data_IF_010003387428
#
_entry.id   IF_010003387428
#
_cell.length_a   1.000
_cell.length_b   1.000
_cell.length_c   1.000
_cell.angle_alpha   90.00
_cell.angle_beta   90.00
_cell.angle_gamma   90.00
#
_symmetry.space_group_name_H-M   'P 1'
#
loop_
_entity.id
_entity.type
_entity.pdbx_description
1 polymer ?
#
# COMPACT_ATOMS: atom_id res chain seq x y z
N UNK A 1 -3.46 -1.77 31.33
CA UNK A 1 -3.84 -2.80 30.73
C UNK A 1 -3.54 -2.30 29.22
N UNK A 2 -2.47 -2.89 28.51
CA UNK A 2 -1.82 -2.79 27.14
C UNK A 2 -2.37 -2.52 25.96
N UNK A 3 -3.15 -2.07 24.98
CA UNK A 3 -4.31 -2.11 24.04
C UNK A 3 -3.70 -3.80 23.83
N UNK A 4 -4.38 -4.60 23.03
CA UNK A 4 -4.46 -6.42 22.47
C UNK A 4 -3.50 -5.60 20.88
N UNK A 5 -3.27 -4.45 20.53
CA UNK A 5 -1.93 -4.61 19.32
C UNK A 5 -3.02 -5.50 18.47
N UNK A 6 -4.19 -4.99 18.02
CA UNK A 6 -5.05 -6.02 17.20
C UNK A 6 -4.60 -5.23 15.47
N UNK A 7 -4.61 -6.12 14.73
CA UNK A 7 -4.48 -5.82 13.50
C UNK A 7 -5.62 -5.91 12.37
N UNK A 8 -6.27 -4.85 11.83
CA UNK A 8 -7.09 -4.75 10.96
C UNK A 8 -6.51 -4.69 9.39
N UNK A 9 -6.70 -6.44 8.60
CA UNK A 9 -6.42 -6.34 7.29
C UNK A 9 -7.23 -6.72 6.53
N UNK A 10 -7.21 -5.76 5.88
CA UNK A 10 -7.81 -5.17 4.72
C UNK A 10 -7.36 -5.60 2.94
N UNK A 11 -8.35 -6.62 2.61
CA UNK A 11 -7.92 -7.44 1.27
C UNK A 11 -9.07 -7.13 0.64
N UNK A 12 -8.82 -6.24 -0.80
CA UNK A 12 -9.43 -6.58 -2.06
C UNK A 12 -9.02 -7.93 -3.28
N UNK A 13 -10.23 -8.14 -3.58
CA UNK A 13 -9.78 -9.57 -4.66
C UNK A 13 -10.61 -9.49 -5.40
N UNK A 14 -10.19 -9.80 -6.73
CA UNK A 14 -10.96 -9.61 -8.07
C UNK A 14 -10.23 -10.85 -8.77
N UNK A 15 -11.52 -11.67 -9.13
CA UNK A 15 -11.67 -13.27 -9.39
C UNK A 15 -10.38 -14.08 -9.17
N UNK A 16 -9.46 -13.61 -7.90
CA UNK A 16 -8.30 -14.40 -7.71
C UNK A 16 -8.26 -15.35 -7.15
N UNK A 17 -7.40 -16.68 -7.63
CA UNK A 17 -7.34 -17.59 -7.63
C UNK A 17 -6.30 -17.87 -6.20
N UNK A 18 -5.63 -17.14 -6.11
CA UNK A 18 -4.48 -17.30 -4.97
C UNK A 18 -5.08 -16.79 -3.75
N UNK A 19 -6.06 -16.02 -3.52
CA UNK A 19 -6.38 -15.69 -2.46
C UNK A 19 -6.60 -16.45 -1.03
N UNK A 20 -7.29 -17.68 -1.28
CA UNK A 20 -7.15 -18.80 -0.61
C UNK A 20 -5.48 -18.99 0.23
N UNK A 21 -4.53 -18.99 -0.39
CA UNK A 21 -3.04 -18.98 -0.19
C UNK A 21 -3.16 -17.92 0.69
N UNK A 22 -3.08 -16.53 0.11
CA UNK A 22 -2.88 -15.73 0.62
C UNK A 22 -3.21 -15.25 2.39
N UNK A 23 -4.94 -15.44 2.80
CA UNK A 23 -5.71 -15.79 4.06
C UNK A 23 -4.70 -16.47 4.79
N UNK A 24 -4.59 -18.21 3.78
CA UNK A 24 -3.98 -18.94 4.47
C UNK A 24 -2.50 -18.82 5.19
N UNK A 25 -1.89 -18.34 4.43
CA UNK A 25 -0.51 -17.37 5.05
C UNK A 25 -0.43 -16.70 5.96
N UNK A 26 -1.51 -15.44 5.78
CA UNK A 26 -1.48 -14.76 6.99
C UNK A 26 -1.76 -15.17 8.38
N UNK A 27 -2.52 -16.13 8.33
CA UNK A 27 -2.74 -17.01 9.44
C UNK A 27 -1.56 -17.66 9.91
N UNK A 28 -1.18 -18.52 9.11
CA UNK A 28 -0.12 -19.81 9.96
C UNK A 28 1.21 -19.27 10.15
N UNK A 29 1.44 -18.00 9.58
CA UNK A 29 2.54 -17.34 9.79
C UNK A 29 2.99 -16.23 10.29
N UNK A 30 1.34 -16.17 11.38
CA UNK A 30 1.63 -14.64 12.09
C UNK A 30 2.02 -15.20 13.80
N UNK A 31 2.86 -14.11 14.10
CA UNK A 31 2.81 -14.56 15.71
C UNK A 31 1.86 -14.75 16.71
N UNK A 32 0.89 -13.90 16.57
CA UNK A 32 -0.20 -14.08 17.24
C UNK A 32 -1.34 -13.81 16.34
N UNK A 33 -2.28 -15.00 15.60
CA UNK A 33 -2.96 -14.95 14.95
C UNK A 33 -4.38 -14.50 15.30
N UNK A 34 -4.69 -14.75 16.35
CA UNK A 34 -5.82 -14.10 17.58
C UNK A 34 -5.92 -12.67 17.35
N UNK A 35 -4.74 -11.83 17.42
CA UNK A 35 -4.98 -10.54 17.11
C UNK A 35 -5.60 -9.81 15.89
N UNK A 36 -5.38 -10.73 14.75
CA UNK A 36 -5.85 -10.65 13.30
C UNK A 36 -7.48 -10.35 13.09
N UNK A 37 -7.96 -9.37 12.38
CA UNK A 37 -9.29 -9.30 11.64
C UNK A 37 -8.70 -9.23 10.36
N UNK A 38 -8.85 -10.27 9.64
CA UNK A 38 -8.86 -10.39 8.05
C UNK A 38 -10.50 -9.84 7.63
N UNK A 39 -10.15 -8.91 6.64
CA UNK A 39 -11.70 -8.11 6.35
C UNK A 39 -11.44 -8.34 4.97
N UNK A 40 -12.19 -8.64 4.25
CA UNK A 40 -12.00 -9.74 2.62
C UNK A 40 -13.27 -8.64 1.92
N UNK A 41 -13.11 -8.03 0.71
CA UNK A 41 -14.11 -7.74 -0.02
C UNK A 41 -13.46 -8.46 -1.42
N UNK A 42 -14.38 -9.38 -1.20
CA UNK A 42 -14.38 -10.50 -2.97
C UNK A 42 -15.45 -10.59 -3.93
N UNK A 43 -14.90 -9.79 -5.11
CA UNK A 43 -15.19 -9.42 -6.48
C UNK A 43 -15.36 -10.58 -7.04
N UNK A 44 -16.02 -11.72 -7.28
CA UNK A 44 -15.79 -13.06 -8.13
C UNK A 44 -17.89 -13.11 -8.50
N UNK A 45 -17.25 -14.25 -9.65
CA UNK A 45 -18.36 -14.72 -10.07
C UNK A 45 -19.40 -15.71 -9.35
N UNK A 46 -21.10 -15.82 -9.35
CA UNK A 46 -21.61 -16.40 -8.25
C UNK A 46 -20.92 -18.32 -8.26
N UNK A 47 -20.55 -18.68 -9.13
CA UNK A 47 -20.23 -20.14 -9.60
C UNK A 47 -19.50 -20.07 -8.67
N UNK A 48 -18.33 -19.26 -8.14
CA UNK A 48 -16.80 -19.35 -7.68
C UNK A 48 -17.25 -19.94 -6.17
N UNK A 49 -16.47 -21.15 -5.79
CA UNK A 49 -16.67 -21.19 -4.21
C UNK A 49 -16.34 -20.34 -3.54
N UNK A 50 -17.31 -19.89 -2.13
CA UNK A 50 -16.33 -19.11 -1.54
C UNK A 50 -15.76 -18.85 -0.45
N UNK A 51 -14.85 -18.17 -0.38
CA UNK A 51 -13.15 -18.64 0.05
C UNK A 51 -13.82 -18.60 1.66
N UNK A 52 -13.20 -20.21 2.05
CA UNK A 52 -13.07 -20.03 3.87
C UNK A 52 -12.52 -19.59 4.56
N UNK A 53 -13.40 -19.46 5.79
CA UNK A 53 -12.71 -18.88 7.08
C UNK A 53 -12.06 -19.28 6.92
N UNK A 54 -10.34 -18.85 7.46
CA UNK A 54 -9.15 -19.67 7.51
C UNK A 54 -9.03 -20.31 8.91
N UNK A 55 -10.03 -20.57 9.58
CA UNK A 55 -10.26 -20.88 11.13
C UNK A 55 -9.32 -20.47 11.79
N UNK A 56 -9.15 -21.01 13.49
CA UNK A 56 -8.69 -20.84 14.61
C UNK A 56 -9.85 -19.42 15.61
N UNK A 57 -8.91 -18.84 15.85
CA UNK A 57 -8.90 -17.75 16.78
C UNK A 57 -9.13 -16.62 15.90
N UNK A 58 -8.76 -16.58 14.74
CA UNK A 58 -9.05 -15.16 13.43
C UNK A 58 -10.16 -14.81 13.73
N UNK A 59 -10.40 -13.35 13.78
CA UNK A 59 -11.72 -12.99 13.62
C UNK A 59 -11.59 -12.42 11.44
N UNK A 60 -12.56 -13.04 10.98
CA UNK A 60 -12.90 -12.61 9.84
C UNK A 60 -14.53 -12.27 9.08
N UNK A 61 -14.12 -11.48 8.16
CA UNK A 61 -15.50 -10.68 7.82
C UNK A 61 -15.51 -10.72 6.73
N UNK A 62 -16.40 -10.91 5.64
CA UNK A 62 -16.60 -11.03 4.16
C UNK A 62 -17.40 -10.66 3.37
N UNK A 63 -17.04 -9.47 2.32
CA UNK A 63 -18.09 -9.22 1.68
C UNK A 63 -17.69 -9.68 0.10
N UNK A 64 -19.06 -10.19 -0.33
CA UNK A 64 -19.20 -10.75 -1.50
C UNK A 64 -19.85 -10.29 -2.47
N UNK A 65 -19.41 -9.93 -3.40
CA UNK A 65 -19.84 -8.68 -4.81
C UNK A 65 -19.77 -9.63 -5.89
N UNK A 66 -20.82 -9.29 -6.87
CA UNK A 66 -20.64 -10.28 -8.14
C UNK A 66 -20.21 -9.11 -8.87
N UNK A 67 -19.13 -10.08 -9.97
CA UNK A 67 -17.87 -9.45 -10.84
C UNK A 67 -18.23 -8.36 -11.60
N UNK A 68 -19.33 -8.15 -11.92
CA UNK A 68 -20.56 -7.68 -13.20
C UNK A 68 -20.53 -6.12 -11.94
N UNK A 69 -20.79 -6.03 -11.21
CA UNK A 69 -21.09 -5.15 -10.09
C UNK A 69 -19.64 -4.34 -9.69
N UNK A 70 -18.38 -4.88 -9.64
CA UNK A 70 -17.08 -4.39 -9.58
C UNK A 70 -17.03 -3.40 -10.54
N UNK A 71 -16.34 -2.38 -9.30
CA UNK A 71 -15.80 -1.02 -9.48
C UNK A 71 -13.91 -0.53 -9.21
N UNK A 72 -13.82 -1.57 -9.08
CA UNK A 72 -11.99 -1.59 -9.73
C UNK A 72 -11.55 -1.82 -7.63
N UNK A 73 -10.20 -1.72 -7.91
CA UNK A 73 -9.61 -1.98 -6.21
C UNK A 73 -9.90 -1.27 -5.35
N UNK A 74 -9.87 0.32 -5.84
CA UNK A 74 -9.82 1.46 -4.84
C UNK A 74 -11.39 1.40 -4.30
N UNK A 75 -12.63 1.01 -5.05
CA UNK A 75 -14.00 1.01 -4.40
C UNK A 75 -13.91 -0.27 -3.22
N UNK A 76 -13.03 -1.18 -4.07
CA UNK A 76 -13.04 -2.60 -2.84
C UNK A 76 -12.11 -2.33 -1.60
N UNK A 77 -11.22 -1.60 -1.44
CA UNK A 77 -10.31 -1.00 -0.49
C UNK A 77 -11.34 -0.05 0.42
N UNK A 78 -12.27 0.78 0.28
CA UNK A 78 -12.62 1.65 0.72
C UNK A 78 -14.14 0.99 1.00
N UNK A 79 -14.60 -0.23 0.57
CA UNK A 79 -15.57 -0.79 1.10
C UNK A 79 -14.89 -1.59 2.35
N UNK A 80 -13.67 -2.44 1.86
CA UNK A 80 -13.43 -3.28 3.32
C UNK A 80 -13.06 -2.22 4.14
N UNK A 81 -12.24 -1.57 4.10
CA UNK A 81 -12.19 0.17 5.16
C UNK A 81 -13.70 0.24 5.79
N UNK A 82 -14.59 0.36 5.66
CA UNK A 82 -15.96 -0.11 6.27
C UNK A 82 -16.38 -1.18 7.12
N UNK A 83 -15.36 -1.92 7.44
CA UNK A 83 -15.33 -3.13 8.48
C UNK A 83 -14.48 -2.99 9.57
N UNK A 84 -13.96 -1.86 9.40
CA UNK A 84 -12.70 -1.58 10.56
C UNK A 84 -13.79 -1.61 12.10
N UNK A 85 -12.95 -2.01 12.68
CA UNK A 85 -13.91 -1.89 14.06
C UNK A 85 -13.00 -1.25 15.17
N UNK A 86 -12.34 -0.23 15.03
CA UNK A 86 -11.35 -0.06 15.64
C UNK A 86 -10.08 -0.90 16.71
N UNK A 87 -9.62 -1.42 15.22
CA UNK A 87 -8.42 -2.58 15.62
C UNK A 87 -7.02 -1.64 15.71
N UNK A 88 -5.79 -1.13 16.74
CA UNK A 88 -5.13 -0.83 16.92
C UNK A 88 -4.12 -0.30 15.48
N UNK A 89 -4.47 -1.02 14.86
CA UNK A 89 -3.40 -1.42 13.28
C UNK A 89 -3.98 -1.52 12.73
N UNK A 90 -3.95 -0.95 11.03
CA UNK A 90 -4.50 -1.21 9.60
C UNK A 90 -3.29 -1.82 8.98
N UNK A 91 -3.84 -2.78 7.94
CA UNK A 91 -2.97 -3.18 7.11
C UNK A 91 -3.64 -3.30 5.80
N UNK A 92 -3.32 -2.71 4.67
CA UNK A 92 -3.97 -2.85 3.35
C UNK A 92 -3.14 -4.08 2.62
N UNK A 93 -3.55 -4.99 1.81
CA UNK A 93 -3.03 -5.92 0.92
C UNK A 93 -3.94 -5.97 -0.37
N UNK A 94 -3.28 -6.46 -1.83
CA UNK A 94 -3.44 -7.15 -2.62
C UNK A 94 -3.87 -8.28 -2.05
N UNK A 95 -4.51 -9.42 -3.03
CA UNK A 95 -5.17 -10.80 -2.90
C UNK A 95 -4.51 -11.97 -3.26
N UNK A 96 -3.27 -12.02 -3.79
CA UNK A 96 -1.58 -12.19 -3.85
C UNK A 96 -0.66 -12.35 -2.97
N UNK A 97 -0.85 -12.33 -1.92
CA UNK A 97 0.56 -11.91 -0.90
C UNK A 97 1.08 -13.50 -0.32
N UNK A 98 2.30 -12.67 -0.06
CA UNK A 98 3.03 -14.54 1.14
C UNK A 98 3.67 -13.74 2.45
N UNK A 99 3.94 -14.11 3.03
CA UNK A 99 4.41 -13.59 4.30
C UNK A 99 5.62 -14.45 5.06
N UNK A 100 6.83 -13.85 5.64
CA UNK A 100 7.66 -14.67 6.85
C UNK A 100 7.29 -14.56 7.58
N UNK A 101 7.86 -15.24 8.89
CA UNK A 101 7.39 -15.60 9.85
C UNK A 101 7.18 -14.80 11.05
N UNK A 102 6.25 -14.43 11.78
CA UNK A 102 6.04 -13.16 13.00
C UNK A 102 6.24 -12.51 12.02
N UNK A 103 5.27 -12.02 10.79
CA UNK A 103 5.33 -10.59 9.81
C UNK A 103 4.57 -9.59 10.85
N UNK A 104 3.32 -10.08 11.49
CA UNK A 104 2.89 -8.98 12.27
C UNK A 104 3.43 -8.16 13.45
N UNK A 105 4.05 -9.11 14.63
CA UNK A 105 4.66 -8.52 15.60
C UNK A 105 5.86 -7.97 14.85
N UNK A 106 6.89 -8.10 13.56
CA UNK A 106 7.73 -7.29 13.04
C UNK A 106 7.15 -5.65 12.22
N UNK A 107 5.75 -5.96 11.76
CA UNK A 107 5.11 -4.57 11.28
C UNK A 107 5.02 -3.84 12.67
N UNK A 108 4.25 -3.96 13.38
CA UNK A 108 3.96 -3.44 14.77
C UNK A 108 5.63 -2.81 15.13
N UNK A 109 6.55 -3.55 15.69
CA UNK A 109 8.05 -3.00 15.81
C UNK A 109 8.43 -2.60 14.77
N UNK A 110 8.10 -2.50 13.72
CA UNK A 110 9.17 -1.27 12.71
C UNK A 110 8.32 0.11 12.66
N UNK A 111 6.76 -0.47 13.01
CA UNK A 111 6.49 1.56 13.24
C UNK A 111 6.37 1.87 14.14
N UNK A 112 6.41 1.01 15.24
CA UNK A 112 7.18 1.90 16.66
C UNK A 112 8.38 2.14 16.81
N UNK A 113 9.35 1.90 15.96
CA UNK A 113 10.76 2.10 16.23
C UNK A 113 10.95 3.73 15.12
N UNK A 114 9.41 3.85 14.47
CA UNK A 114 9.03 4.78 13.94
C UNK A 114 8.28 6.00 14.49
N UNK A 115 8.06 5.94 15.96
CA UNK A 115 7.23 6.88 16.44
C UNK A 115 5.50 6.28 16.43
N UNK A 116 5.07 5.23 15.96
CA UNK A 116 3.87 4.90 15.76
C UNK A 116 3.07 4.29 16.88
N UNK A 117 2.22 4.41 17.61
CA UNK A 117 0.82 4.80 16.79
C UNK A 117 0.92 6.69 17.27
N UNK A 118 2.06 7.02 18.06
CA UNK A 118 1.97 8.45 18.35
C UNK A 118 1.96 9.85 17.82
N UNK A 119 2.42 9.02 16.22
CA UNK A 119 2.66 10.00 15.40
C UNK A 119 1.98 9.08 13.91
N UNK A 120 1.71 10.01 12.91
CA UNK A 120 1.15 9.94 11.84
C UNK A 120 2.29 8.71 10.91
N UNK A 121 2.38 7.67 10.88
CA UNK A 121 3.18 6.94 9.87
C UNK A 121 2.53 5.98 9.25
N UNK A 122 2.85 5.76 8.43
CA UNK A 122 2.54 4.67 6.93
C UNK A 122 3.87 4.06 6.30
N UNK A 123 3.77 2.51 6.34
CA UNK A 123 4.76 1.65 6.10
C UNK A 123 4.38 1.01 4.69
N UNK A 124 4.74 1.51 3.35
CA UNK A 124 4.74 1.00 2.58
C UNK A 124 5.87 0.49 1.49
N UNK A 125 5.76 -0.32 0.49
CA UNK A 125 6.62 -0.30 -0.78
C UNK A 125 5.80 -1.19 -1.62
N UNK A 126 6.67 -1.26 -3.16
CA UNK A 126 6.09 -2.49 -4.23
C UNK A 126 6.96 -3.67 -3.07
N UNK A 127 6.64 -4.59 -2.23
CA UNK A 127 7.29 -5.50 -1.53
C UNK A 127 8.15 -6.72 -2.85
N UNK A 128 9.13 -7.36 -1.84
CA UNK A 128 9.72 -8.10 -2.54
C UNK A 128 9.04 -9.20 -3.30
N UNK A 129 9.64 -10.04 -4.37
CA UNK A 129 8.85 -10.88 -5.34
C UNK A 129 8.57 -12.25 -4.67
N UNK A 130 7.75 -12.97 -5.15
CA UNK A 130 7.66 -14.37 -5.02
C UNK A 130 7.20 -14.86 -6.21
N UNK A 131 6.98 -16.09 -6.59
CA UNK A 131 6.80 -17.14 -7.76
C UNK A 131 6.10 -18.38 -7.02
N UNK A 132 5.75 -18.96 -7.76
CA UNK A 132 5.29 -20.57 -7.91
C UNK A 132 6.06 -21.33 -8.36
N UNK A 133 6.98 -21.87 -8.11
CA UNK A 133 7.39 -23.30 -8.86
C UNK A 133 7.11 -24.62 -8.26
N UNK A 134 6.46 -25.31 -9.10
CA UNK A 134 6.20 -26.76 -9.11
C UNK A 134 4.60 -26.41 -8.06
N UNK A 135 4.07 -25.78 -7.85
CA UNK A 135 2.99 -25.57 -6.80
C UNK A 135 3.47 -24.83 -5.43
N UNK A 136 4.84 -24.90 -5.20
CA UNK A 136 5.37 -23.77 -4.08
C UNK A 136 6.02 -22.57 -4.24
N UNK A 137 5.36 -21.98 -3.19
CA UNK A 137 6.16 -20.46 -3.33
C UNK A 137 7.16 -20.64 -2.86
N UNK A 138 7.79 -19.40 -4.05
CA UNK A 138 9.51 -19.50 -4.06
C UNK A 138 10.17 -18.04 -4.00
N UNK A 139 10.15 -17.57 -3.37
CA UNK A 139 10.91 -16.25 -2.66
C UNK A 139 11.81 -16.02 -4.06
N UNK A 140 11.77 -14.28 -4.53
CA UNK A 140 12.55 -13.82 -5.46
C UNK A 140 13.33 -12.43 -5.23
N UNK A 141 13.52 -12.19 -4.02
CA UNK A 141 13.75 -10.88 -3.47
C UNK A 141 14.77 -10.16 -4.57
N UNK A 142 14.56 -9.04 -4.94
CA UNK A 142 15.12 -7.90 -5.37
C UNK A 142 15.86 -7.48 -4.80
N UNK A 143 16.32 -7.29 -3.37
CA UNK A 143 16.72 -6.49 -2.35
C UNK A 143 16.92 -7.12 -1.65
N UNK A 144 17.80 -7.21 0.05
CA UNK A 144 17.61 -7.20 0.92
C UNK A 144 17.67 -5.93 1.78
N UNK A 145 17.79 -4.83 1.22
CA UNK A 145 17.67 -3.64 2.03
C UNK A 145 16.46 -3.06 1.37
N UNK A 146 16.40 -1.59 1.40
CA UNK A 146 15.51 -1.08 0.94
C UNK A 146 14.32 -1.36 -0.48
N UNK A 147 13.16 -1.34 -0.44
CA UNK A 147 12.65 -0.96 -1.96
C UNK A 147 12.02 0.30 -1.79
N UNK A 148 12.75 1.42 -2.58
CA UNK A 148 11.95 2.71 -2.78
C UNK A 148 11.05 3.24 -3.03
N UNK A 149 10.61 4.14 -3.17
CA UNK A 149 9.43 3.75 -4.32
C UNK A 149 10.12 5.90 -5.34
N UNK A 150 9.94 5.63 -5.98
CA UNK A 150 10.62 7.03 -7.15
C UNK A 150 9.65 7.08 -8.28
N UNK A 151 9.73 7.97 -8.88
CA UNK A 151 8.71 8.59 -10.02
C UNK A 151 9.65 7.54 -11.09
N UNK A 152 9.40 6.71 -12.47
CA UNK A 152 10.23 6.11 -13.40
C UNK A 152 10.67 7.18 -14.14
N UNK A 153 11.97 6.77 -14.31
CA UNK A 153 12.93 7.40 -15.12
C UNK A 153 11.97 7.88 -16.43
N UNK A 154 12.33 9.01 -17.09
CA UNK A 154 11.52 9.06 -18.23
C UNK A 154 10.40 9.42 -18.45
N UNK A 155 9.23 9.21 -16.99
CA UNK A 155 8.20 9.92 -16.63
C UNK A 155 7.91 11.08 -17.33
N UNK A 156 6.69 11.47 -17.71
CA UNK A 156 6.87 13.16 -17.77
C UNK A 156 5.11 13.15 -17.77
N UNK A 157 4.95 14.24 -17.49
CA UNK A 157 3.33 14.53 -16.91
C UNK A 157 2.31 14.50 -18.54
N UNK A 158 1.35 13.68 -18.49
CA UNK A 158 0.67 13.74 -19.55
C UNK A 158 -0.04 14.97 -19.65
N UNK A 159 -0.30 15.42 -20.35
CA UNK A 159 -1.49 17.12 -20.90
C UNK A 159 -2.67 16.96 -20.32
N UNK A 160 -3.48 15.78 -20.78
CA UNK A 160 -4.78 15.74 -20.20
C UNK A 160 -4.98 15.23 -18.56
N UNK A 161 -4.03 14.27 -17.80
CA UNK A 161 -3.90 14.05 -16.23
C UNK A 161 -2.50 14.15 -15.66
N UNK A 162 -2.68 14.37 -14.52
CA UNK A 162 -1.20 13.84 -13.38
C UNK A 162 -1.16 12.70 -13.47
N UNK A 163 -1.47 11.87 -13.86
CA UNK A 163 -1.00 10.50 -13.72
C UNK A 163 0.97 10.48 -13.84
N UNK A 164 0.93 9.89 -13.40
CA UNK A 164 2.80 9.46 -13.30
C UNK A 164 2.99 8.01 -12.97
N UNK A 165 3.78 7.26 -13.65
CA UNK A 165 4.57 5.89 -13.17
C UNK A 165 5.37 6.13 -12.35
N UNK A 166 5.21 5.16 -11.15
CA UNK A 166 6.45 4.91 -10.37
C UNK A 166 7.08 3.35 -10.91
N UNK A 167 8.30 3.69 -9.86
CA UNK A 167 8.70 2.10 -9.87
C UNK A 167 9.30 2.29 -7.98
N UNK A 168 10.22 0.81 -7.45
CA UNK A 168 10.56 0.99 -6.71
C UNK A 168 12.11 0.15 -7.01
N UNK A 169 13.48 1.59 -6.66
CA UNK A 169 14.49 1.31 -6.96
C UNK A 169 14.95 0.73 -5.39
N UNK A 170 16.24 -0.30 -5.39
CA UNK A 170 16.83 -1.10 -4.44
C UNK A 170 18.27 0.20 -4.09
N UNK A 171 18.02 0.07 -2.42
CA UNK A 171 18.78 0.76 -1.91
C UNK A 171 19.26 -0.22 -0.45
N UNK A 172 20.35 0.16 -0.94
CA UNK A 172 21.66 -0.88 0.15
C UNK A 172 21.64 0.01 1.46
N UNK A 173 20.87 0.22 2.35
CA UNK A 173 20.37 0.50 3.80
C UNK A 173 19.82 -0.29 4.76
N UNK A 174 20.64 -0.25 5.80
CA UNK A 174 19.37 -1.24 7.20
C UNK A 174 18.62 0.15 7.72
N UNK A 175 18.08 1.42 7.00
CA UNK A 175 17.40 2.31 8.05
C UNK A 175 16.35 2.52 6.78
N UNK A 176 15.11 2.72 7.85
CA UNK A 176 14.42 3.33 7.06
C UNK A 176 14.10 4.72 6.05
N UNK A 177 13.69 4.45 5.07
CA UNK A 177 13.67 5.27 3.40
C UNK A 177 12.47 6.12 3.87
N UNK A 178 12.27 7.22 4.17
CA UNK A 178 10.83 8.56 4.05
C UNK A 178 10.40 8.41 2.52
N UNK A 179 9.21 7.86 2.36
CA UNK A 179 9.08 8.18 0.98
C UNK A 179 8.17 9.16 0.60
N UNK A 180 7.82 9.65 -0.52
CA UNK A 180 6.83 10.33 -0.94
C UNK A 180 5.80 9.53 -2.53
N UNK A 181 5.73 8.51 -2.61
CA UNK A 181 4.57 7.44 -3.05
C UNK A 181 4.72 6.17 -2.50
N UNK A 182 2.84 5.21 -2.24
CA UNK A 182 2.88 4.41 -2.01
C UNK A 182 3.02 3.15 -2.30
N UNK A 183 2.79 2.05 -2.28
CA UNK A 183 2.75 1.12 -3.31
C UNK A 183 1.46 0.53 -2.21
N UNK A 184 0.19 0.51 -2.87
CA UNK A 184 -0.95 0.31 -2.19
C UNK A 184 -1.54 -0.93 -2.33
N UNK A 185 -0.83 -1.69 -2.89
CA UNK A 185 -1.12 -3.55 -2.36
C UNK A 185 -0.30 -3.71 -0.58
N UNK A 186 0.61 -2.87 -0.42
CA UNK A 186 0.94 -3.30 1.14
C UNK A 186 1.23 -1.87 2.03
N UNK A 187 0.34 -1.41 2.49
CA UNK A 187 0.24 -0.40 3.30
C UNK A 187 0.06 -0.81 4.91
N UNK A 188 0.82 -0.47 5.84
CA UNK A 188 0.98 -0.86 7.35
C UNK A 188 0.90 0.92 8.28
N UNK A 189 -0.01 0.91 9.09
CA UNK A 189 -0.36 2.14 9.40
C UNK A 189 -0.76 1.81 11.19
N UNK A 190 -0.80 2.76 11.76
CA UNK A 190 -2.06 2.66 13.08
C UNK A 190 -3.47 2.87 12.41
N UNK A 191 -4.38 2.16 13.22
CA UNK A 191 -5.83 2.03 12.30
C UNK A 191 -6.66 3.08 12.64
N UNK A 192 -6.58 4.31 13.20
CA UNK A 192 -6.86 5.62 13.12
C UNK A 192 -6.57 5.88 11.37
N UNK A 193 -6.09 5.53 10.49
CA UNK A 193 -5.93 5.81 9.07
C UNK A 193 -7.13 5.46 8.32
N UNK A 194 -7.31 4.94 8.54
CA UNK A 194 -9.23 4.51 7.86
C UNK A 194 -9.82 5.88 8.13
N UNK A 195 -10.07 6.55 9.44
CA UNK A 195 -11.03 7.27 9.76
C UNK A 195 -10.70 8.95 9.29
N UNK A 196 -8.85 9.10 9.72
CA UNK A 196 -8.36 10.29 9.32
C UNK A 196 -7.79 10.08 7.53
N UNK A 197 -7.82 9.31 6.97
CA UNK A 197 -7.58 9.56 5.48
C UNK A 197 -7.95 8.12 4.76
N UNK A 198 -9.59 7.99 4.66
CA UNK A 198 -10.51 6.68 4.22
C UNK A 198 -10.04 6.97 2.69
N UNK A 199 -9.74 5.71 2.39
CA UNK A 199 -9.45 5.03 0.77
C UNK A 199 -10.21 5.29 -0.24
N UNK A 200 -10.30 6.63 -1.15
CA UNK A 200 -11.79 7.30 -1.62
C UNK A 200 -11.83 5.98 -3.08
N UNK A 201 -13.14 5.98 -2.60
CA UNK A 201 -13.68 5.08 -3.70
C UNK A 201 -14.16 5.31 -5.30
N UNK A 202 -13.63 6.56 -5.45
CA UNK A 202 -14.12 7.21 -6.78
C UNK A 202 -12.83 7.38 -7.83
N UNK A 203 -11.53 6.46 -7.11
CA UNK A 203 -10.54 5.97 -7.59
C UNK A 203 -10.61 5.13 -8.86
N UNK A 204 -9.58 4.49 -9.64
CA UNK A 204 -9.48 2.94 -10.45
C UNK A 204 -8.41 2.40 -9.74
N UNK A 205 -7.65 2.57 -11.17
CA UNK A 205 -6.18 1.72 -10.92
C UNK A 205 -5.15 2.84 -10.98
N UNK A 206 -4.97 3.63 -11.91
CA UNK A 206 -3.76 4.41 -11.75
C UNK A 206 -4.29 6.47 -11.37
N UNK A 207 -3.02 6.29 -10.83
CA UNK A 207 -3.38 7.61 -10.13
C UNK A 207 -3.45 7.81 -8.19
N UNK A 208 -4.10 6.45 -8.00
CA UNK A 208 -4.71 6.59 -6.73
C UNK A 208 -3.51 6.34 -5.68
N UNK A 209 -2.67 5.62 -5.96
CA UNK A 209 -1.32 6.00 -4.80
C UNK A 209 -0.95 7.27 -4.63
N UNK A 210 -0.63 7.86 -6.03
CA UNK A 210 -0.23 9.84 -5.49
C UNK A 210 -1.26 10.09 -4.86
N UNK A 211 -2.85 10.05 -5.12
CA UNK A 211 -4.35 10.43 -4.69
C UNK A 211 -3.60 10.42 -2.72
N UNK A 212 -3.19 8.91 -2.77
CA UNK A 212 -3.49 8.58 -1.26
C UNK A 212 -2.12 9.01 -0.60
N UNK A 213 -0.70 9.18 -1.06
CA UNK A 213 0.19 9.57 -0.55
C UNK A 213 0.57 11.12 -0.38
N UNK A 214 -0.61 11.84 -1.52
CA UNK A 214 -0.52 13.43 -1.37
C UNK A 214 -1.61 13.46 -0.28
N UNK A 215 -2.34 12.96 -0.16
CA UNK A 215 -3.62 12.81 0.80
C UNK A 215 -3.13 12.61 2.62
N UNK A 216 -2.40 11.53 2.64
CA UNK A 216 -1.23 11.64 4.22
C UNK A 216 -0.53 12.52 4.38
N UNK A 217 0.17 13.06 3.35
CA UNK A 217 1.12 14.25 3.33
C UNK A 217 0.82 14.73 3.90
N UNK A 218 -0.92 15.72 3.27
CA UNK A 218 -1.00 16.72 3.80
C UNK A 218 -2.20 16.98 4.72
N UNK A 219 -2.08 15.52 5.17
CA UNK A 219 -3.09 15.73 6.43
C UNK A 219 -1.87 14.98 7.96
N UNK A 220 -0.56 15.50 7.41
CA UNK A 220 0.89 15.27 8.73
C UNK A 220 1.26 13.63 8.74
N UNK A 221 0.71 12.97 7.73
CA UNK A 221 1.20 11.52 8.10
C UNK A 221 2.50 11.09 7.51
N UNK A 222 3.62 10.79 7.74
CA UNK A 222 5.04 10.46 6.83
C UNK A 222 5.33 8.85 6.63
N UNK A 223 5.38 8.54 5.31
CA UNK A 223 5.36 7.52 4.91
C UNK A 223 6.85 7.00 4.92
N UNK A 224 7.10 5.74 5.36
CA UNK A 224 8.57 5.09 5.12
C UNK A 224 8.44 3.93 3.75
N UNK A 225 9.49 3.46 3.82
CA UNK A 225 10.33 2.61 3.41
C UNK A 225 11.07 1.71 4.01
N UNK A 226 10.91 0.37 4.28
CA UNK A 226 11.64 -0.52 5.30
C UNK A 226 12.36 -1.40 4.73
N UNK A 227 13.78 -1.63 5.12
CA UNK A 227 14.40 -3.02 5.04
C UNK A 227 13.68 -4.17 5.92
N UNK A 228 13.85 -5.48 5.02
CA UNK A 228 13.21 -6.01 5.89
C UNK A 228 11.80 -6.38 5.70
N UNK A 229 11.16 -5.42 5.07
CA UNK A 229 9.63 -5.83 5.07
C UNK A 229 9.12 -7.19 4.74
N UNK A 230 8.15 -7.67 5.78
CA UNK A 230 7.71 -9.14 5.69
C UNK A 230 6.97 -9.55 5.39
N UNK A 231 6.34 -8.71 3.72
CA UNK A 231 5.70 -9.66 3.15
C UNK A 231 5.91 -9.29 1.56
N UNK A 232 5.56 -10.15 0.72
CA UNK A 232 5.94 -10.52 -0.63
C UNK A 232 5.09 -10.63 -1.35
N UNK A 233 4.58 -10.35 -2.52
CA UNK A 233 4.08 -10.37 -3.57
C UNK A 233 4.17 -10.94 -4.75
N UNK A 234 3.20 -11.88 -5.61
CA UNK A 234 2.87 -12.27 -6.66
C UNK A 234 2.82 -11.60 -7.63
N UNK A 235 4.13 -10.89 -8.71
CA UNK A 235 3.99 -10.33 -9.55
C UNK A 235 3.58 -10.97 -10.91
N UNK A 236 2.52 -10.11 -11.63
CA UNK A 236 2.16 -10.76 -13.15
C UNK A 236 2.74 -10.50 -14.04
N UNK A 237 4.03 -11.48 -14.71
CA UNK A 237 4.80 -11.47 -15.56
C UNK A 237 5.54 -12.54 -16.43
N UNK A 238 3.85 -13.47 -16.12
CA UNK A 238 3.44 -14.44 -16.85
C UNK A 238 4.50 -16.04 -16.74
N UNK A 239 5.89 -15.65 -15.91
CA UNK A 239 7.10 -16.51 -15.32
C UNK A 239 6.32 -16.79 -13.37
N UNK A 240 5.56 -16.20 -13.42
CA UNK A 240 5.23 -16.44 -11.84
C UNK A 240 4.64 -17.42 -11.73
N UNK A 241 4.50 -18.53 -12.09
CA UNK A 241 3.38 -20.18 -12.19
C UNK A 241 2.16 -19.81 -11.46
N UNK A 242 1.80 -17.48 -11.45
CA UNK A 242 0.83 -17.91 -10.79
C UNK A 242 -0.97 -18.50 -11.84
N UNK A 243 -1.48 -19.10 -10.93
CA UNK A 243 -2.91 -19.72 -11.91
C UNK A 243 -3.42 -18.79 -12.94
N UNK A 244 -4.18 -18.52 -13.87
CA UNK A 244 -4.45 -17.16 -14.86
C UNK A 244 -5.63 -17.36 -13.92
N UNK A 245 -5.79 -15.76 -14.11
CA UNK A 245 -7.24 -14.95 -13.27
C UNK A 245 -7.38 -13.55 -14.50
N UNK A 246 -8.57 -14.03 -14.70
CA UNK A 246 -9.28 -12.42 -15.25
C UNK A 246 -8.73 -11.30 -14.97
N UNK A 247 -8.52 -10.14 -15.61
CA UNK A 247 -8.29 -8.65 -15.41
C UNK A 247 -9.28 -8.31 -15.19
N UNK A 248 -9.62 -7.15 -14.79
CA UNK A 248 -10.73 -6.49 -14.64
C UNK A 248 -11.13 -6.02 -16.16
N UNK A 249 -10.50 -6.01 -17.05
CA UNK A 249 -10.12 -5.48 -18.19
C UNK A 249 -10.47 -6.59 -18.99
N UNK A 250 -10.58 -7.68 -18.87
CA UNK A 250 -11.10 -8.91 -19.50
C UNK A 250 -12.42 -9.00 -20.24
N UNK A 251 -12.03 -9.15 -21.68
CA UNK A 251 -13.03 -8.72 -22.82
C UNK A 251 -15.21 -9.69 -22.06
N UNK A 252 -14.89 -10.44 -22.00
CA UNK A 252 -16.06 -11.28 -21.24
C UNK A 252 -17.02 -10.99 -20.28
N UNK A 253 -15.87 -9.93 -19.19
CA UNK A 253 -16.62 -9.57 -18.43
C UNK A 253 -16.60 -8.19 -18.21
N UNK A 254 -16.26 -7.53 -19.27
CA UNK A 254 -16.05 -6.29 -19.65
C UNK A 254 -17.78 -6.09 -20.41
N UNK A 255 -17.76 -6.69 -21.60
CA UNK A 255 -18.92 -7.09 -22.05
C UNK A 255 -20.83 -7.15 -21.12
N UNK A 256 -20.30 -7.31 -19.87
CA UNK A 256 -21.56 -7.56 -18.66
C UNK A 256 -21.71 -6.69 -18.08
N UNK A 257 -21.04 -5.39 -18.40
CA UNK A 257 -20.54 -4.22 -17.34
C UNK A 257 -21.36 -3.06 -18.18
N UNK A 258 -22.52 -2.46 -16.70
CA UNK A 258 -22.98 -0.90 -17.40
C UNK A 258 -22.08 0.43 -17.67
N UNK A 259 -21.00 -0.09 -16.93
CA UNK A 259 -19.25 0.82 -16.67
C UNK A 259 -18.03 0.11 -17.04
N UNK A 260 -17.70 0.38 -18.31
CA UNK A 260 -16.63 0.00 -18.88
C UNK A 260 -15.46 0.47 -17.55
N UNK A 261 -14.25 -0.35 -17.49
CA UNK A 261 -13.01 0.04 -17.01
C UNK A 261 -12.62 1.61 -17.12
N UNK A 262 -12.38 1.76 -19.11
CA UNK A 262 -11.97 2.92 -18.99
C UNK A 262 -12.72 4.24 -18.81
N UNK A 263 -14.07 4.18 -18.65
CA UNK A 263 -14.86 5.15 -18.02
C UNK A 263 -14.56 5.55 -16.25
N UNK A 264 -14.20 4.08 -15.68
CA UNK A 264 -13.75 4.40 -14.44
C UNK A 264 -12.16 5.12 -14.52
N UNK A 265 -11.21 4.70 -14.82
CA UNK A 265 -10.07 5.27 -15.53
C UNK A 265 -9.99 6.44 -15.71
N UNK A 266 -10.96 7.12 -16.83
CA UNK A 266 -11.05 8.46 -17.11
C UNK A 266 -11.41 9.26 -15.83
N UNK A 267 -12.22 8.76 -15.53
CA UNK A 267 -13.34 9.59 -13.70
C UNK A 267 -12.27 9.46 -12.72
N UNK A 268 -11.17 8.11 -12.63
CA UNK A 268 -9.26 8.33 -11.80
C UNK A 268 -8.82 9.52 -12.19
N UNK A 269 -8.49 9.80 -13.60
CA UNK A 269 -7.39 10.85 -13.85
C UNK A 269 -8.05 11.82 -13.77
N UNK A 270 -9.82 12.18 -13.82
CA UNK A 270 -9.87 13.48 -13.57
C UNK A 270 -10.04 13.57 -12.17
N UNK A 271 -10.59 12.73 -10.96
CA UNK A 271 -10.21 12.56 -9.66
C UNK A 271 -8.85 13.05 -9.34
N UNK A 272 -8.20 12.51 -9.88
CA UNK A 272 -6.68 13.23 -9.60
C UNK A 272 -6.01 14.55 -9.68
N UNK A 273 -7.14 15.09 -10.96
CA UNK A 273 -6.85 16.33 -11.35
C UNK A 273 -7.51 17.31 -10.26
N UNK A 274 -8.70 17.15 -10.02
CA UNK A 274 -9.28 17.52 -9.20
C UNK A 274 -8.35 17.64 -7.62
N UNK A 275 -8.18 16.44 -7.07
CA UNK A 275 -7.21 16.56 -5.73
C UNK A 275 -6.54 17.03 -5.93
N UNK A 276 -5.68 17.57 -6.97
CA UNK A 276 -4.03 17.94 -6.90
C UNK A 276 -4.08 19.70 -7.21
N UNK A 277 -5.54 19.85 -7.40
CA UNK A 277 -5.72 21.24 -8.20
C UNK A 277 -6.68 22.24 -6.51
N UNK A 278 -6.76 21.15 -5.46
CA UNK A 278 -7.45 21.41 -4.35
C UNK A 278 -8.94 21.97 -4.48
N UNK A 279 -9.72 21.07 -5.17
CA UNK A 279 -11.34 20.76 -5.42
C UNK A 279 -11.52 20.58 -3.91
N UNK A 280 -12.65 20.90 -3.76
CA UNK A 280 -13.56 20.66 -2.32
C UNK A 280 -14.37 18.98 -2.02
N UNK A 281 -13.41 17.81 -2.40
CA UNK A 281 -13.28 16.18 -2.24
C UNK A 281 -13.80 16.19 -0.93
N UNK A 282 -14.62 16.46 -0.04
CA UNK A 282 -15.05 16.12 1.05
C UNK A 282 -13.94 16.03 2.26
N UNK A 283 -14.32 14.37 2.50
CA UNK A 283 -13.44 13.50 3.07
C UNK A 283 -12.05 12.74 2.56
N UNK A 284 -12.58 12.60 1.24
CA UNK A 284 -11.55 12.24 0.29
C UNK A 284 -10.06 13.44 -0.22
N UNK A 285 -10.80 14.75 0.35
CA UNK A 285 -9.64 16.08 -0.10
C UNK A 285 -8.59 16.14 0.44
N UNK A 286 -7.18 17.10 0.02
CA UNK A 286 -6.26 17.24 0.87
C UNK A 286 -6.44 17.94 2.15
N UNK A 287 -5.39 17.56 3.21
CA UNK A 287 -5.37 17.97 4.67
C UNK A 287 -4.70 19.76 4.79
N UNK A 288 -4.65 19.50 5.46
CA UNK A 288 -4.39 21.91 6.17
C UNK A 288 -3.21 21.43 6.82
N UNK A 289 -2.28 20.16 7.17
CA UNK A 289 -1.03 20.55 7.88
C UNK A 289 0.20 20.70 7.13
N UNK A 290 0.36 20.18 6.34
CA UNK A 290 1.79 20.12 5.40
C UNK A 290 0.20 20.59 3.61
N UNK A 291 1.01 21.16 2.88
CA UNK A 291 1.04 21.90 1.96
C UNK A 291 1.19 21.19 0.68
N UNK A 292 0.72 21.41 -0.50
CA UNK A 292 0.91 20.91 -1.80
C UNK A 292 2.21 21.29 -2.32
N UNK A 293 2.95 22.37 -1.90
CA UNK A 293 4.06 23.54 -1.91
C UNK A 293 5.11 22.85 -1.37
N UNK A 294 4.42 22.11 -0.15
CA UNK A 294 5.67 21.23 0.33
C UNK A 294 6.04 19.97 -0.30
N UNK A 295 4.89 19.20 -0.38
CA UNK A 295 4.91 18.52 -1.26
C UNK A 295 5.56 17.88 -2.17
N UNK A 296 5.69 19.71 -2.98
CA UNK A 296 6.25 19.04 -4.30
C UNK A 296 8.09 19.59 -4.04
N UNK A 297 8.30 20.47 -3.19
CA UNK A 297 9.95 20.59 -1.87
C UNK A 297 10.08 19.34 -1.96
N UNK A 298 9.62 18.56 -1.27
CA UNK A 298 9.43 17.41 -0.42
C UNK A 298 10.28 15.73 -1.66
N UNK A 299 8.92 15.87 -2.61
CA UNK A 299 8.42 14.76 -3.60
C UNK A 299 9.71 15.52 -4.92
N UNK A 300 9.97 16.50 -4.99
CA UNK A 300 10.23 17.20 -6.49
C UNK A 300 8.92 16.68 -7.36
N UNK A 301 7.84 16.71 -7.08
CA UNK A 301 6.92 16.52 -8.00
C UNK A 301 5.86 17.77 -7.54
N UNK A 302 5.80 18.57 -8.91
CA UNK A 302 5.05 20.09 -8.89
C UNK A 302 3.92 19.55 -9.76
N UNK A 303 2.47 19.73 -9.18
CA UNK A 303 1.06 19.33 -9.80
C UNK A 303 0.75 20.61 -10.53
N UNK A 304 0.96 21.56 -10.00
CA UNK A 304 0.85 23.12 -10.14
C UNK A 304 1.34 23.25 -11.49
N UNK A 305 2.89 23.10 -11.62
CA UNK A 305 3.57 23.54 -12.80
C UNK A 305 3.49 22.58 -13.46
N UNK A 306 3.25 21.22 -12.93
CA UNK A 306 3.50 20.27 -14.25
C UNK A 306 4.82 19.67 -14.60
N UNK A 307 5.81 20.05 -13.13
CA UNK A 307 7.03 19.31 -13.68
C UNK A 307 7.91 18.24 -12.72
N UNK A 308 8.51 17.54 -13.10
CA UNK A 308 9.50 17.12 -11.98
C UNK A 308 11.14 17.40 -11.81
N UNK A 309 11.51 17.75 -10.54
CA UNK A 309 12.75 18.16 -10.17
C UNK A 309 13.31 16.43 -10.60
N UNK A 310 14.52 16.88 -10.50
CA UNK A 310 15.74 15.88 -10.23
C UNK A 310 15.83 14.71 -9.34
N UNK A 311 15.59 15.35 -8.06
CA UNK A 311 14.67 14.53 -6.71
C UNK A 311 13.65 13.40 -6.71
N UNK A 312 12.62 13.53 -7.75
CA UNK A 312 11.72 12.95 -8.21
C UNK A 312 12.14 11.24 -8.36
N UNK A 313 13.27 10.90 -9.09
CA UNK A 313 13.86 10.17 -9.50
C UNK A 313 14.60 9.67 -8.90
N UNK A 314 15.13 10.16 -7.69
CA UNK A 314 15.82 9.52 -6.82
C UNK A 314 15.40 9.16 -4.83
N UNK A 315 15.80 7.87 -4.88
CA UNK A 315 15.25 7.72 -3.09
C UNK A 315 15.62 8.85 -2.24
N UNK A 316 14.69 8.95 -0.66
CA UNK A 316 14.94 10.16 -0.42
C UNK A 316 15.94 9.30 1.14
N UNK A 317 16.89 8.89 0.58
CA UNK A 317 17.89 8.54 1.34
C UNK A 317 18.87 9.73 2.44
N UNK A 318 18.48 9.50 3.48
CA UNK A 318 18.68 10.26 4.68
C UNK A 318 19.85 10.41 4.36
N UNK A 319 20.90 11.71 4.15
CA UNK A 319 22.31 11.95 4.52
C UNK A 319 23.30 11.07 5.63
N UNK A 320 24.02 10.21 5.50
CA UNK A 320 24.74 9.35 6.40
C UNK A 320 24.86 10.34 7.85
N UNK A 321 24.18 10.05 8.97
CA UNK A 321 24.49 10.34 10.17
C UNK A 321 25.68 10.88 10.55
N UNK A 322 26.50 12.43 10.30
CA UNK A 322 27.72 12.84 10.46
C UNK A 322 28.09 12.47 11.82
N UNK A 323 28.74 11.44 12.12
CA UNK A 323 29.34 11.17 12.97
C UNK A 323 29.66 11.96 14.43
N UNK A 324 28.37 12.50 15.40
CA UNK A 324 29.02 12.89 16.65
C UNK A 324 30.32 12.22 17.06
N UNK A 325 31.51 12.43 16.79
CA UNK A 325 32.23 12.30 17.60
C UNK A 325 32.83 12.72 18.67
N UNK A 326 32.17 11.66 19.47
CA UNK A 326 32.02 11.62 21.12
C UNK A 326 33.05 11.14 21.47
N UNK A 327 34.32 11.58 21.05
CA UNK A 327 36.16 11.52 22.02
C UNK A 327 36.67 12.70 21.19
N UNK A 328 37.27 13.13 22.23
CA UNK A 328 37.83 14.26 22.95
C UNK A 328 38.30 14.99 23.14
N UNK A 329 38.58 15.59 25.04
CA UNK A 329 38.59 16.24 25.80
C UNK A 329 38.23 16.32 26.92
N UNK A 330 38.21 15.05 27.63
CA UNK A 330 38.72 14.93 29.37
C UNK A 330 39.66 13.90 29.26
N UNK A 331 40.77 14.31 29.79
CA UNK A 331 41.59 13.59 30.33
C UNK A 331 43.31 14.63 29.82
N UNK A 332 43.27 15.75 30.29
CA UNK A 332 44.68 16.35 30.89
C UNK A 332 44.86 17.10 31.52
N UNK A 333 44.93 17.31 32.75
CA UNK A 333 45.31 16.34 33.71
C UNK A 333 46.71 17.24 34.52
N UNK A 334 46.42 17.57 35.77
CA UNK A 334 47.26 18.21 36.77
C UNK A 334 47.38 19.63 36.59
#
# INVERSE_FOLDING_TARGET
MTSPDRIFVSIAAYCDPVLPFTLHRAVTTAARPERLHLAVVEQTGPDVARVPSPGGSTRFSCVRIDLRDARGPCWARALAMSLYDGEDWFLQLDSHMDFDPGWDERLVAQARALGAPQRGVALSSYPNAFVFEGGEPVRKPTTQGVLAQVVRPGSVFNPEHPVLIFEAQPVETTQPVPGFNLGAGCVFAPGRIVEEVPYDPWFYFHGEEQAFALRLYTHGWDLFHMPGLPIHHLYNDGKSGAPPRAMHWDASHESQREVSWWTLEQHSRKRLAALVSGAPLGVYGLGKVRSVADYAAFSGIDYAARSLAPSAFLPRVPPPAQGLNFQEGLLAGR
#
